data_IF_056970463379
#
_entry.id   IF_056970463379
#
_cell.length_a   1.000
_cell.length_b   1.000
_cell.length_c   1.000
_cell.angle_alpha   90.00
_cell.angle_beta   90.00
_cell.angle_gamma   90.00
#
_symmetry.space_group_name_H-M   'P 1'
#
loop_
_entity.id
_entity.type
_entity.pdbx_description
1 polymer ?
#
# COMPACT_ATOMS: atom_id res chain seq x y z
N UNK A 1 -7.09 -17.65 -1.87
CA UNK A 1 -6.02 -16.86 -1.90
C UNK A 1 -5.88 -15.50 -2.85
N UNK A 2 -5.20 -14.46 -2.48
CA UNK A 2 -4.80 -13.57 -3.27
C UNK A 2 -3.40 -13.18 -3.95
N UNK A 3 -3.00 -13.00 -4.76
CA UNK A 3 -1.42 -12.68 -5.08
C UNK A 3 -1.25 -11.69 -5.65
N UNK A 4 -0.63 -10.97 -4.83
CA UNK A 4 0.24 -9.11 -5.65
C UNK A 4 1.51 -9.53 -5.97
N UNK A 5 2.27 -8.25 -6.55
CA UNK A 5 3.76 -8.32 -6.89
C UNK A 5 3.54 -6.42 -6.56
N UNK A 6 5.33 -6.46 -5.38
CA UNK A 6 5.50 -5.36 -4.37
C UNK A 6 6.67 -4.75 -5.98
N UNK A 7 6.83 -3.36 -5.32
CA UNK A 7 8.30 -2.90 -5.52
C UNK A 7 7.91 -2.46 -7.51
N UNK A 8 6.52 -2.38 -8.06
CA UNK A 8 6.26 -2.18 -9.38
C UNK A 8 6.94 -1.21 -10.14
N UNK A 9 7.18 0.05 -9.16
CA UNK A 9 7.39 1.27 -9.96
C UNK A 9 9.15 1.24 -9.10
N UNK A 10 9.73 0.58 -8.69
CA UNK A 10 11.73 0.45 -7.98
C UNK A 10 12.14 -0.14 -9.36
N UNK A 11 13.29 0.52 -9.07
CA UNK A 11 14.72 0.19 -9.83
C UNK A 11 14.36 -0.24 -11.36
N UNK A 12 14.59 -1.16 -12.06
CA UNK A 12 14.15 -1.88 -13.92
C UNK A 12 13.08 -1.35 -14.11
N UNK A 13 12.11 -1.28 -12.68
CA UNK A 13 10.43 -1.07 -13.29
C UNK A 13 10.05 0.53 -13.22
N UNK A 14 10.87 1.80 -12.81
CA UNK A 14 11.64 2.43 -13.52
C UNK A 14 11.18 3.28 -14.99
N UNK A 15 11.63 1.99 -15.86
CA UNK A 15 11.90 1.47 -17.20
C UNK A 15 10.29 1.36 -17.90
N UNK A 16 9.24 2.26 -18.30
CA UNK A 16 8.23 2.41 -19.01
C UNK A 16 7.97 1.24 -19.87
N UNK A 17 8.80 0.76 -20.73
CA UNK A 17 8.46 -0.22 -21.46
C UNK A 17 8.80 -1.87 -20.47
N UNK A 18 9.47 -2.09 -19.64
CA UNK A 18 9.39 -3.07 -18.81
C UNK A 18 8.18 -3.05 -17.64
N UNK A 19 7.65 -1.84 -17.46
CA UNK A 19 6.65 -1.63 -16.71
C UNK A 19 5.29 -2.23 -17.14
N UNK A 20 5.27 -1.63 -18.59
CA UNK A 20 3.97 -2.27 -18.87
C UNK A 20 3.98 -3.58 -19.50
N UNK A 21 4.82 -4.24 -20.04
CA UNK A 21 5.12 -5.86 -19.84
C UNK A 21 4.99 -6.53 -18.33
N UNK A 22 5.67 -5.87 -17.18
CA UNK A 22 5.39 -6.34 -16.10
C UNK A 22 3.86 -6.66 -15.82
N UNK A 23 3.55 -4.85 -16.04
CA UNK A 23 1.84 -5.09 -16.03
C UNK A 23 0.64 -5.82 -17.03
N UNK A 24 1.06 -6.04 -17.75
CA UNK A 24 0.01 -6.54 -19.03
C UNK A 24 0.38 -7.85 -18.44
N UNK A 25 1.92 -8.37 -18.49
CA UNK A 25 2.01 -9.69 -18.10
C UNK A 25 1.43 -10.64 -16.55
N UNK A 26 1.71 -9.86 -15.61
CA UNK A 26 0.93 -10.44 -14.36
C UNK A 26 -0.30 -10.51 -14.63
N UNK A 27 -1.45 -9.23 -15.28
CA UNK A 27 -2.74 -9.22 -15.27
C UNK A 27 -3.34 -10.54 -15.84
N UNK A 28 -2.69 -11.34 -17.33
CA UNK A 28 -2.50 -12.25 -17.83
C UNK A 28 -2.70 -13.44 -16.73
N UNK A 29 -1.64 -13.46 -16.18
CA UNK A 29 -1.66 -14.43 -15.75
C UNK A 29 -1.79 -14.27 -14.19
N UNK A 30 -2.61 -13.70 -13.92
CA UNK A 30 -3.50 -13.67 -12.47
C UNK A 30 -3.08 -13.56 -11.46
N UNK A 31 -2.36 -12.26 -11.46
CA UNK A 31 -2.28 -11.83 -10.40
C UNK A 31 -3.19 -10.69 -10.00
N UNK A 32 -3.57 -10.33 -8.64
CA UNK A 32 -4.59 -10.12 -8.75
C UNK A 32 -4.46 -8.41 -8.21
N UNK A 33 -2.86 -8.20 -7.85
CA UNK A 33 -2.51 -6.59 -7.72
C UNK A 33 -1.06 -5.87 -7.61
N UNK A 34 -1.19 -5.12 -7.92
CA UNK A 34 0.17 -4.43 -8.11
C UNK A 34 0.70 -3.07 -7.18
N UNK A 35 1.59 -2.99 -6.47
CA UNK A 35 1.95 -2.11 -5.64
C UNK A 35 3.06 -1.59 -5.43
N UNK A 36 3.00 -0.01 -5.84
CA UNK A 36 4.17 0.75 -5.42
C UNK A 36 4.61 1.19 -4.25
N UNK A 37 5.82 1.48 -3.96
CA UNK A 37 6.16 2.27 -2.95
C UNK A 37 7.06 3.47 -3.04
N UNK A 38 7.20 4.20 -2.19
CA UNK A 38 7.31 5.75 -2.10
C UNK A 38 8.64 6.16 -1.69
N UNK A 39 9.29 7.19 -1.57
CA UNK A 39 10.37 7.87 -0.96
C UNK A 39 10.39 9.14 -2.20
N UNK A 40 9.92 10.02 -1.22
CA UNK A 40 9.93 11.62 -2.52
C UNK A 40 11.76 11.48 -2.19
N UNK A 41 11.89 11.61 -1.69
CA UNK A 41 13.79 11.88 -1.50
C UNK A 41 14.14 10.90 -0.53
N UNK A 42 15.52 10.53 -0.88
CA UNK A 42 16.18 9.51 0.07
C UNK A 42 17.65 10.49 0.05
N UNK A 43 17.58 10.92 1.73
CA UNK A 43 18.93 11.87 2.03
C UNK A 43 20.36 10.80 2.15
N UNK A 44 21.28 11.40 1.63
CA UNK A 44 22.73 11.26 1.31
C UNK A 44 23.20 11.14 2.98
N UNK A 45 23.41 9.31 3.21
CA UNK A 45 24.19 9.30 4.38
C UNK A 45 23.12 9.55 5.42
N UNK A 46 21.92 9.31 5.30
CA UNK A 46 20.72 8.79 6.50
C UNK A 46 21.02 7.96 7.43
N UNK A 47 21.11 8.09 8.95
CA UNK A 47 21.09 7.60 10.01
C UNK A 47 20.21 6.38 10.46
N UNK A 48 18.79 7.05 10.04
CA UNK A 48 17.72 6.41 10.51
C UNK A 48 17.46 4.70 10.07
N UNK A 49 17.29 3.89 10.86
CA UNK A 49 17.44 2.16 10.23
C UNK A 49 16.61 1.87 9.61
N UNK A 50 16.87 1.26 8.27
CA UNK A 50 15.43 0.73 7.56
C UNK A 50 14.58 -0.53 7.95
N UNK A 51 13.68 -0.56 8.66
CA UNK A 51 12.77 -1.58 9.16
C UNK A 51 12.82 -3.11 8.65
N UNK A 52 13.18 -2.96 7.61
CA UNK A 52 12.94 -4.35 6.60
C UNK A 52 13.94 -4.56 5.90
N UNK A 53 15.12 -4.59 6.92
CA UNK A 53 17.01 -5.38 6.22
C UNK A 53 18.01 -5.18 7.43
N UNK A 54 18.62 -6.28 7.61
CA UNK A 54 19.14 -6.57 9.08
C UNK A 54 20.23 -5.50 8.88
N UNK A 55 21.00 -4.65 7.58
CA UNK A 55 22.07 -3.74 7.08
C UNK A 55 21.55 -2.61 7.68
N UNK A 56 19.96 -2.36 8.02
CA UNK A 56 19.50 -1.08 7.94
C UNK A 56 19.23 0.10 7.23
N UNK A 57 19.80 -0.26 5.51
CA UNK A 57 19.86 0.61 4.70
C UNK A 57 18.70 0.32 3.58
N UNK A 58 18.38 0.55 2.90
CA UNK A 58 17.39 0.80 1.63
C UNK A 58 18.69 -0.44 0.61
N UNK A 59 17.20 -1.37 0.42
CA UNK A 59 17.92 -2.03 -0.86
C UNK A 59 18.33 -1.30 -1.99
N UNK A 60 19.53 -1.59 -2.83
CA UNK A 60 19.40 -0.55 -3.75
C UNK A 60 21.12 0.74 -3.42
N UNK A 61 20.42 1.09 -2.13
CA UNK A 61 21.51 2.80 -1.66
C UNK A 61 20.38 3.42 -2.03
N UNK A 62 20.95 4.71 -2.27
CA UNK A 62 20.57 5.85 -1.75
C UNK A 62 19.97 6.55 -3.19
N UNK A 63 20.77 5.83 -4.60
CA UNK A 63 20.45 5.92 -5.81
C UNK A 63 19.55 5.29 -6.65
N UNK A 64 18.86 4.57 -5.59
CA UNK A 64 17.54 3.56 -6.12
C UNK A 64 16.67 3.99 -6.82
N UNK A 65 16.07 3.99 -7.95
CA UNK A 65 14.77 4.60 -8.54
C UNK A 65 13.85 4.35 -7.53
N UNK A 66 12.97 5.46 -7.18
CA UNK A 66 11.81 4.91 -7.05
C UNK A 66 10.93 6.37 -7.73
N UNK A 67 10.30 5.98 -8.53
CA UNK A 67 8.90 7.33 -9.10
C UNK A 67 8.10 7.40 -8.03
N UNK A 68 7.48 8.30 -8.41
CA UNK A 68 6.11 8.89 -7.41
C UNK A 68 5.04 7.42 -7.48
N UNK A 69 4.98 7.38 -6.53
CA UNK A 69 3.77 5.75 -6.40
C UNK A 69 2.99 6.00 -7.49
N UNK A 70 1.89 7.22 -7.42
CA UNK A 70 0.73 7.01 -8.26
C UNK A 70 1.19 7.38 -9.43
N UNK A 71 1.93 8.13 -10.05
CA UNK A 71 1.57 7.96 -11.69
C UNK A 71 2.15 6.63 -12.23
N UNK A 72 2.90 5.77 -11.90
CA UNK A 72 3.12 4.89 -12.22
C UNK A 72 1.63 4.31 -12.19
N UNK A 73 0.86 3.84 -11.23
CA UNK A 73 -0.32 3.10 -11.41
C UNK A 73 -1.28 4.07 -11.99
N UNK A 74 -1.42 5.12 -12.52
CA UNK A 74 -2.00 5.50 -13.18
C UNK A 74 -1.55 4.84 -14.64
N UNK A 75 -0.35 4.69 -15.20
CA UNK A 75 0.23 4.47 -16.52
C UNK A 75 -0.13 2.96 -16.25
N UNK A 76 0.01 2.26 -15.14
CA UNK A 76 -0.43 0.72 -15.17
C UNK A 76 -2.27 1.00 -15.42
N UNK A 77 -2.94 1.68 -15.13
CA UNK A 77 -4.43 1.67 -14.99
C UNK A 77 -5.27 2.01 -16.61
N UNK A 78 -4.20 2.43 -17.37
CA UNK A 78 -4.56 2.41 -18.81
C UNK A 78 -4.47 1.29 -19.76
N UNK A 79 -3.35 0.22 -19.44
CA UNK A 79 -2.52 -0.95 -19.74
C UNK A 79 -3.44 -2.22 -19.39
N UNK A 80 -4.40 -2.15 -18.40
CA UNK A 80 -4.65 -3.21 -17.53
C UNK A 80 -6.73 -3.12 -17.61
N UNK A 81 -7.00 -3.87 -16.80
CA UNK A 81 -8.39 -3.83 -16.96
C UNK A 81 -8.94 -4.83 -15.56
N UNK A 82 -8.48 -5.57 -14.89
CA UNK A 82 -8.86 -6.52 -13.30
C UNK A 82 -8.06 -6.34 -12.58
N UNK A 83 -6.55 -6.17 -13.02
CA UNK A 83 -5.66 -6.07 -11.86
C UNK A 83 -5.52 -4.63 -10.65
N UNK A 84 -6.03 -5.01 -9.64
CA UNK A 84 -6.00 -3.88 -8.13
C UNK A 84 -4.67 -2.81 -8.34
N UNK A 85 -4.91 -1.72 -7.99
CA UNK A 85 -3.21 -0.60 -8.23
C UNK A 85 -3.78 -0.45 -6.90
N UNK A 86 -2.09 -0.63 -5.98
CA UNK A 86 -2.22 -0.43 -4.83
C UNK A 86 -0.70 0.76 -4.46
N UNK A 87 -0.75 1.12 -3.36
CA UNK A 87 0.48 1.55 -2.55
C UNK A 87 1.15 0.25 -1.33
N UNK A 88 2.05 0.16 -1.14
CA UNK A 88 2.74 -0.74 -0.41
C UNK A 88 3.68 -0.18 -0.05
N UNK A 89 3.78 1.49 0.70
CA UNK A 89 2.79 2.40 1.11
C UNK A 89 3.20 3.47 0.41
N UNK A 90 2.15 4.41 0.45
CA UNK A 90 2.18 5.70 0.54
C UNK A 90 2.86 6.14 1.94
N UNK A 91 3.43 7.51 1.91
CA UNK A 91 3.80 8.02 3.30
C UNK A 91 3.18 9.13 3.56
N UNK A 92 1.33 8.65 3.93
CA UNK A 92 0.90 9.83 3.63
C UNK A 92 0.90 11.16 5.12
N UNK A 93 2.08 11.13 6.28
CA UNK A 93 1.99 12.54 6.81
C UNK A 93 3.11 13.40 6.19
N UNK A 94 3.41 12.50 4.97
CA UNK A 94 4.21 13.72 4.27
C UNK A 94 3.54 14.34 3.29
N UNK A 95 2.24 14.19 3.00
CA UNK A 95 1.33 14.80 1.58
C UNK A 95 0.33 15.41 2.17
N UNK A 96 0.02 16.45 1.72
CA UNK A 96 -1.45 16.51 2.39
C UNK A 96 -2.64 16.00 1.67
N UNK A 97 -3.80 15.59 2.88
CA UNK A 97 -4.82 14.97 2.26
C UNK A 97 -5.63 15.53 1.46
N UNK A 98 -5.84 16.34 1.08
CA UNK A 98 -6.69 16.56 -0.12
C UNK A 98 -5.93 16.70 -1.29
N UNK A 99 -5.08 16.51 -1.75
CA UNK A 99 -4.41 15.82 -2.59
C UNK A 99 -4.32 14.90 -2.60
N UNK A 100 -4.25 13.61 -1.05
CA UNK A 100 -4.14 12.60 -1.56
C UNK A 100 -5.50 12.10 -1.99
N UNK A 101 -6.69 12.64 -1.44
CA UNK A 101 -7.95 12.38 -1.63
C UNK A 101 -8.53 12.55 -2.91
N UNK A 102 -7.93 13.26 -3.86
CA UNK A 102 -7.83 14.08 -5.09
C UNK A 102 -7.72 13.17 -5.94
N UNK A 103 -6.16 12.67 -6.11
CA UNK A 103 -5.36 11.78 -6.52
C UNK A 103 -6.38 10.37 -6.99
N UNK A 104 -6.01 9.65 -4.99
CA UNK A 104 -6.75 8.27 -5.56
C UNK A 104 -8.40 8.70 -5.66
N UNK A 105 -8.86 9.53 -5.62
CA UNK A 105 -10.37 9.93 -6.34
C UNK A 105 -10.12 9.44 -8.10
N UNK A 106 -9.44 9.96 -8.32
CA UNK A 106 -9.06 10.26 -9.44
C UNK A 106 -8.86 8.75 -10.26
N UNK A 107 -7.90 8.67 -9.55
CA UNK A 107 -6.94 6.86 -10.01
C UNK A 107 -8.61 5.86 -10.22
N UNK A 108 -9.08 6.19 -8.92
CA UNK A 108 -10.20 5.30 -8.57
C UNK A 108 -11.00 4.98 -9.79
N UNK A 109 -11.56 6.31 -10.16
CA UNK A 109 -12.27 6.36 -11.37
C UNK A 109 -12.07 5.99 -12.71
N UNK A 110 -10.72 6.86 -12.95
CA UNK A 110 -10.24 6.33 -14.24
C UNK A 110 -9.70 4.76 -14.40
N UNK A 111 -9.84 4.23 -13.31
CA UNK A 111 -9.27 2.38 -13.02
C UNK A 111 -10.62 1.74 -13.07
N UNK A 112 -11.97 2.41 -13.02
CA UNK A 112 -13.13 1.46 -12.55
C UNK A 112 -13.29 1.15 -11.19
N UNK A 113 -12.62 1.43 -10.26
CA UNK A 113 -12.52 1.19 -8.81
C UNK A 113 -11.76 0.42 -8.48
N UNK A 114 -10.50 0.13 -9.32
CA UNK A 114 -9.53 -0.89 -8.75
C UNK A 114 -8.24 -0.31 -7.76
N UNK A 115 -8.66 1.05 -7.57
CA UNK A 115 -7.48 1.72 -6.52
C UNK A 115 -7.79 0.95 -5.13
N UNK A 116 -6.16 1.05 -4.55
CA UNK A 116 -6.25 0.27 -2.87
C UNK A 116 -4.87 1.39 -2.32
N UNK A 117 -5.46 2.18 -1.42
CA UNK A 117 -4.59 3.26 -0.81
C UNK A 117 -3.93 2.89 0.34
N UNK A 118 -2.74 1.81 0.10
CA UNK A 118 -1.88 1.46 1.39
C UNK A 118 -1.05 2.58 2.00
N UNK A 119 -1.00 3.13 2.85
CA UNK A 119 -0.45 3.64 3.82
C UNK A 119 0.97 3.50 4.99
N UNK A 120 1.37 4.02 4.99
CA UNK A 120 2.40 4.20 6.18
C UNK A 120 2.76 5.58 6.74
N UNK A 121 3.38 5.61 8.02
CA UNK A 121 3.31 6.67 9.07
C UNK A 121 5.09 7.05 8.72
N UNK A 122 5.82 6.19 7.72
CA UNK A 122 7.32 6.72 7.47
C UNK A 122 7.84 6.46 8.30
N UNK A 123 9.20 5.78 8.24
CA UNK A 123 10.56 5.54 9.18
C UNK A 123 11.81 6.42 9.02
N UNK A 124 12.13 7.34 8.03
CA UNK A 124 13.51 8.06 7.63
C UNK A 124 12.78 9.23 7.96
N UNK A 125 13.36 9.41 9.45
CA UNK A 125 13.60 11.41 9.88
C UNK A 125 14.16 12.27 8.89
N UNK A 126 15.26 11.87 8.01
CA UNK A 126 15.80 12.96 7.21
C UNK A 126 14.80 13.15 6.24
N UNK A 127 14.28 12.40 5.48
CA UNK A 127 13.48 12.29 4.46
C UNK A 127 11.97 13.78 4.97
N UNK A 128 11.70 13.75 6.29
CA UNK A 128 10.79 14.70 6.84
C UNK A 128 11.40 15.90 7.39
N UNK A 129 12.31 15.81 7.63
CA UNK A 129 13.54 17.26 7.43
C UNK A 129 13.44 17.22 6.31
N UNK A 130 13.70 17.29 5.73
CA UNK A 130 14.18 17.54 4.13
C UNK A 130 12.83 18.45 3.44
N UNK A 131 11.25 17.52 3.84
CA UNK A 131 10.51 18.11 3.72
C UNK A 131 9.96 19.36 4.56
N UNK A 132 10.45 19.51 5.57
CA UNK A 132 10.05 20.65 6.63
C UNK A 132 8.81 20.10 7.67
N UNK A 133 8.91 18.73 7.71
CA UNK A 133 7.69 18.06 8.38
C UNK A 133 8.71 17.35 10.01
N UNK A 134 7.42 17.77 11.06
CA UNK A 134 8.27 17.42 12.04
C UNK A 134 7.92 15.39 12.01
N UNK A 135 8.85 14.86 12.38
CA UNK A 135 8.69 13.37 12.09
C UNK A 135 8.05 12.94 13.14
N UNK A 136 8.25 14.22 14.37
CA UNK A 136 7.50 13.23 15.82
C UNK A 136 5.48 13.39 15.45
N UNK A 137 5.03 14.41 14.62
CA UNK A 137 3.73 14.20 14.84
C UNK A 137 3.26 13.31 13.47
N UNK A 138 4.12 12.47 12.83
CA UNK A 138 3.45 12.01 11.94
C UNK A 138 2.53 11.05 11.78
N UNK A 139 2.49 10.22 13.30
CA UNK A 139 1.16 9.43 13.74
C UNK A 139 0.02 10.06 14.07
N UNK A 140 -0.02 11.50 14.28
CA UNK A 140 -1.27 12.06 14.55
C UNK A 140 -1.64 12.55 13.45
N UNK A 141 -1.05 12.85 12.38
CA UNK A 141 -1.23 13.19 11.09
C UNK A 141 -1.90 12.67 10.08
N UNK A 142 -1.33 10.53 10.36
CA UNK A 142 -1.94 9.95 9.98
C UNK A 142 -2.79 9.97 9.85
N UNK A 143 -3.13 9.76 11.24
CA UNK A 143 -4.80 9.33 11.84
C UNK A 143 -5.59 10.87 11.46
N UNK A 144 -5.49 11.82 11.27
CA UNK A 144 -6.14 12.96 10.66
C UNK A 144 -6.10 13.03 9.39
N UNK A 145 -5.50 12.38 8.54
CA UNK A 145 -5.61 11.91 7.29
C UNK A 145 -6.32 11.29 6.47
N UNK A 146 -6.16 10.18 7.66
CA UNK A 146 -7.41 8.88 7.17
C UNK A 146 -8.83 9.89 7.10
N UNK A 147 -8.98 10.59 8.56
CA UNK A 147 -10.00 10.93 8.67
C UNK A 147 -10.79 11.93 7.30
N UNK A 148 -9.54 12.92 7.37
CA UNK A 148 -9.87 14.20 6.09
C UNK A 148 -10.37 13.46 4.73
N UNK A 149 -9.72 12.55 4.68
CA UNK A 149 -9.70 11.91 2.87
C UNK A 149 -11.30 11.48 3.03
N UNK A 150 -11.68 10.36 4.28
CA UNK A 150 -12.90 9.98 4.12
C UNK A 150 -14.32 11.13 4.26
N UNK A 151 -13.93 12.68 4.74
CA UNK A 151 -14.97 13.41 4.76
C UNK A 151 -15.14 13.41 3.26
N UNK A 152 -13.73 14.01 2.31
CA UNK A 152 -13.89 14.37 1.07
C UNK A 152 -14.21 13.13 0.04
N UNK A 153 -14.27 12.45 0.26
CA UNK A 153 -15.08 11.01 -0.55
C UNK A 153 -16.55 11.24 -0.12
N UNK A 154 -16.62 11.47 1.01
CA UNK A 154 -18.30 11.46 1.18
C UNK A 154 -19.01 12.55 -0.10
N UNK A 155 -20.62 12.49 -0.31
CA UNK A 155 -21.72 13.72 -0.76
C UNK A 155 -21.56 14.60 -0.55
N UNK A 156 -21.53 15.70 -1.21
CA UNK A 156 -21.91 16.79 -1.08
C UNK A 156 -20.14 18.08 -0.83
N UNK A 157 -20.35 18.56 0.26
CA UNK A 157 -19.32 19.85 0.48
C UNK A 157 -19.06 19.01 1.75
N UNK A 158 -17.55 18.95 2.22
CA UNK A 158 -16.94 18.55 3.54
C UNK A 158 -16.39 19.58 4.12
N UNK A 159 -16.15 19.53 5.68
CA UNK A 159 -15.28 20.19 6.55
C UNK A 159 -14.56 19.09 7.34
N UNK A 160 -13.20 19.78 7.31
CA UNK A 160 -12.84 18.87 8.74
C UNK A 160 -11.46 20.03 9.60
N UNK A 161 -12.37 19.67 11.03
CA UNK A 161 -11.23 20.58 12.19
C UNK A 161 -10.63 19.60 12.80
N UNK A 162 -9.35 19.20 12.95
CA UNK A 162 -8.36 18.70 13.02
C UNK A 162 -7.30 19.61 14.21
N UNK A 163 -6.65 18.90 14.49
CA UNK A 163 -5.02 19.81 14.87
C UNK A 163 -4.11 19.89 13.71
N UNK A 164 -3.64 18.93 12.56
CA UNK A 164 -2.48 19.33 11.59
C UNK A 164 -3.74 19.55 10.74
N UNK A 165 -4.62 19.63 10.29
CA UNK A 165 -5.54 20.04 9.23
C UNK A 165 -6.86 20.03 9.59
N UNK A 166 -7.39 21.51 8.57
CA UNK A 166 -8.37 22.41 8.81
C UNK A 166 -8.70 22.62 7.39
N UNK A 167 -10.07 22.07 7.17
CA UNK A 167 -10.67 23.42 6.24
C UNK A 167 -11.81 23.35 6.33
N UNK A 168 -12.61 24.63 5.79
CA UNK A 168 -14.15 24.77 5.65
C UNK A 168 -15.01 23.73 4.79
N UNK A 169 -16.02 24.22 4.35
CA UNK A 169 -16.89 23.61 3.56
C UNK A 169 -16.27 23.57 2.23
N UNK A 170 -15.85 22.50 1.61
CA UNK A 170 -15.27 22.13 -0.04
C UNK A 170 -15.71 21.40 -0.51
N UNK A 171 -15.77 21.09 -1.84
CA UNK A 171 -16.13 20.09 -2.58
C UNK A 171 -15.40 19.28 -3.62
N UNK A 172 -14.78 18.01 -3.58
CA UNK A 172 -13.71 17.24 -4.05
C UNK A 172 -14.58 16.21 -4.82
N UNK A 173 -14.30 16.71 -6.42
CA UNK A 173 -14.86 15.88 -7.53
C UNK A 173 -13.27 15.48 -8.76
N UNK A 174 -13.17 14.30 -8.67
CA UNK A 174 -14.45 13.13 -9.05
C UNK A 174 -14.62 12.62 -7.57
N UNK A 175 -15.87 11.84 -7.26
CA UNK A 175 -15.39 10.73 -6.06
C UNK A 175 -15.20 9.85 -6.44
N UNK A 176 -14.86 8.79 -5.17
CA UNK A 176 -14.47 7.36 -5.99
C UNK A 176 -15.65 6.64 -6.57
N UNK A 177 -15.42 5.74 -6.88
CA UNK A 177 -16.44 5.02 -7.57
C UNK A 177 -16.75 3.58 -6.70
N UNK A 178 -15.91 3.51 -6.20
CA UNK A 178 -16.03 1.74 -4.96
C UNK A 178 -16.82 3.00 -3.97
N UNK A 179 -17.70 1.88 -3.56
CA UNK A 179 -18.90 2.47 -1.99
C UNK A 179 -18.04 2.73 -1.17
N UNK A 180 -18.17 4.09 -0.59
CA UNK A 180 -17.09 4.50 1.14
C UNK A 180 -16.55 4.74 0.67
N UNK A 181 -15.81 5.15 -0.31
CA UNK A 181 -14.08 5.44 -0.90
C UNK A 181 -13.34 4.41 -0.94
N UNK A 182 -12.28 4.73 -1.40
CA UNK A 182 -10.90 4.25 -1.62
C UNK A 182 -10.70 3.43 -0.95
N UNK A 183 -10.53 2.21 -0.67
CA UNK A 183 -10.12 1.25 0.39
C UNK A 183 -9.03 1.55 0.84
N UNK A 184 -8.54 1.79 2.64
CA UNK A 184 -6.89 1.99 2.89
C UNK A 184 -6.43 1.01 3.94
N UNK A 185 -5.34 0.40 3.32
CA UNK A 185 -4.92 -0.44 4.07
C UNK A 185 -3.64 0.03 4.56
N UNK A 186 -3.75 -0.09 6.08
CA UNK A 186 -2.66 0.65 6.75
C UNK A 186 -1.27 -0.81 6.97
N UNK A 187 -0.43 0.12 6.57
CA UNK A 187 1.05 -0.93 6.54
C UNK A 187 1.68 -0.30 7.83
N UNK A 188 2.77 -1.64 8.00
CA UNK A 188 3.66 -1.48 8.65
C UNK A 188 3.12 -2.66 10.62
N UNK A 189 4.45 -2.95 11.00
CA UNK A 189 4.59 -4.27 11.86
C UNK A 189 4.55 -3.60 13.37
N UNK A 190 4.09 -2.79 13.66
CA UNK A 190 4.33 -2.53 14.67
C UNK A 190 2.75 -2.05 15.28
N UNK A 191 2.45 -2.41 16.75
CA UNK A 191 1.37 -2.56 17.54
C UNK A 191 0.69 -0.88 17.42
N UNK A 192 1.24 -0.01 17.00
CA UNK A 192 0.76 1.26 16.83
C UNK A 192 0.09 1.23 15.13
N UNK A 193 0.86 0.55 14.88
CA UNK A 193 0.48 0.11 13.13
C UNK A 193 -1.01 -0.72 12.92
N UNK A 194 -1.18 -1.42 14.00
CA UNK A 194 -2.36 -2.59 14.29
C UNK A 194 -3.37 -1.74 14.63
N UNK A 195 -3.31 -1.16 15.93
CA UNK A 195 -4.10 0.17 16.27
C UNK A 195 -4.56 0.69 15.29
N UNK A 196 -3.68 1.89 14.21
CA UNK A 196 -3.89 2.05 13.36
C UNK A 196 -5.65 1.51 12.61
N UNK A 197 -4.86 0.84 12.37
CA UNK A 197 -5.79 -0.67 10.95
C UNK A 197 -7.02 -0.84 11.79
N UNK A 198 -7.07 -1.48 13.09
CA UNK A 198 -8.47 -1.43 13.52
C UNK A 198 -9.04 -0.44 13.87
N UNK A 199 -8.70 1.05 13.78
CA UNK A 199 -9.49 2.22 14.22
C UNK A 199 -9.94 2.42 12.86
N UNK A 200 -9.70 2.76 11.95
CA UNK A 200 -9.80 3.48 10.58
C UNK A 200 -9.19 2.76 9.08
N UNK A 201 -8.62 1.58 9.27
CA UNK A 201 -8.06 0.58 7.95
C UNK A 201 -9.19 -0.27 7.62
N UNK A 202 -9.80 -0.37 6.21
CA UNK A 202 -10.11 -1.16 5.66
C UNK A 202 -9.20 -2.60 5.35
N UNK A 203 -7.89 -2.55 5.27
CA UNK A 203 -7.25 -3.60 5.12
C UNK A 203 -5.89 -3.16 6.30
N UNK A 204 -4.90 -4.19 6.37
CA UNK A 204 -3.85 -4.34 7.58
C UNK A 204 -3.04 -4.99 6.78
N UNK A 205 -1.73 -4.45 6.49
CA UNK A 205 -0.41 -4.77 6.00
C UNK A 205 0.86 -4.89 6.81
N UNK A 206 0.97 -5.79 7.84
CA UNK A 206 1.94 -5.86 8.47
C UNK A 206 3.12 -6.58 7.28
N UNK A 207 4.02 -6.08 7.01
CA UNK A 207 5.04 -6.54 5.90
C UNK A 207 6.38 -7.64 6.12
N UNK A 208 5.37 -8.58 6.72
CA UNK A 208 6.37 -9.38 7.74
C UNK A 208 5.81 -11.24 7.20
N UNK A 209 6.50 -12.21 7.22
CA UNK A 209 6.09 -13.08 7.02
C UNK A 209 6.00 -14.39 7.87
N UNK A 210 6.34 -14.03 9.45
CA UNK A 210 6.94 -14.91 10.47
C UNK A 210 5.41 -15.02 11.10
N UNK A 211 4.59 -16.37 11.49
CA UNK A 211 3.35 -16.41 11.80
C UNK A 211 2.94 -16.00 12.96
N UNK A 212 3.56 -16.04 13.91
CA UNK A 212 3.97 -15.88 15.61
C UNK A 212 3.46 -14.18 15.45
N UNK A 213 4.45 -13.36 14.94
CA UNK A 213 4.82 -12.02 14.88
C UNK A 213 2.90 -11.78 14.03
N UNK A 214 2.67 -12.07 13.14
CA UNK A 214 1.31 -11.85 12.53
C UNK A 214 0.23 -12.19 13.51
N UNK A 215 0.28 -13.10 14.31
CA UNK A 215 -0.90 -13.39 14.97
C UNK A 215 -1.02 -12.71 15.70
N UNK A 216 0.11 -12.34 16.51
CA UNK A 216 -0.24 -11.04 17.82
C UNK A 216 -0.80 -9.59 17.22
N UNK A 217 -0.19 -9.23 15.58
CA UNK A 217 -0.37 -7.71 15.12
C UNK A 217 -1.74 -8.13 14.65
N UNK A 218 -2.34 -8.75 14.64
CA UNK A 218 -3.85 -9.34 13.91
C UNK A 218 -4.67 -9.38 15.16
N UNK A 219 -4.03 -10.19 16.35
CA UNK A 219 -5.40 -10.01 17.99
C UNK A 219 -4.99 -8.59 18.41
N UNK A 220 -4.04 -7.81 17.93
CA UNK A 220 -4.25 -6.75 18.31
C UNK A 220 -5.02 -5.06 17.44
N UNK A 221 -5.24 -5.80 16.30
CA UNK A 221 -6.09 -4.92 15.60
C UNK A 221 -7.33 -5.54 15.62
N UNK A 222 -7.72 -6.65 16.17
CA UNK A 222 -8.83 -7.13 15.98
C UNK A 222 -9.73 -6.30 17.44
N UNK A 223 -9.01 -6.44 18.52
CA UNK A 223 -8.96 -5.83 19.92
C UNK A 223 -9.47 -4.25 19.89
N UNK A 224 -8.59 -3.59 18.84
CA UNK A 224 -8.97 -2.20 18.77
C UNK A 224 -9.87 -1.97 17.97
N UNK A 225 -10.13 -2.92 16.67
CA UNK A 225 -11.69 -2.21 15.54
C UNK A 225 -12.83 -2.56 16.75
N UNK A 226 -12.75 -3.57 17.45
CA UNK A 226 -13.51 -3.70 18.71
C UNK A 226 -14.25 -2.60 19.52
N UNK A 227 -13.04 -2.55 20.00
CA UNK A 227 -13.33 -1.21 20.82
C UNK A 227 -13.75 0.32 20.10
N UNK A 228 -13.72 0.32 18.42
CA UNK A 228 -13.91 1.31 17.40
C UNK A 228 -15.33 1.27 17.15
N UNK A 229 -16.09 0.41 18.15
CA UNK A 229 -17.09 -0.38 17.59
C UNK A 229 -16.78 -1.05 16.25
N UNK A 230 -16.04 -1.40 15.18
CA UNK A 230 -15.84 -2.10 14.11
C UNK A 230 -15.97 -3.49 14.25
N UNK A 231 -16.53 -3.93 12.83
CA UNK A 231 -16.45 -5.50 12.52
C UNK A 231 -14.80 -5.98 12.26
N UNK A 232 -14.16 -6.50 13.17
CA UNK A 232 -12.88 -6.95 12.79
C UNK A 232 -12.67 -7.89 11.59
N UNK A 233 -13.73 -8.59 11.20
CA UNK A 233 -13.77 -9.21 10.21
C UNK A 233 -13.67 -8.78 8.88
N UNK A 234 -14.47 -7.44 8.78
CA UNK A 234 -14.42 -6.45 7.75
C UNK A 234 -12.78 -5.91 7.06
N UNK A 235 -11.75 -6.21 7.66
CA UNK A 235 -10.77 -5.62 7.59
C UNK A 235 -9.86 -6.64 7.11
N UNK A 236 -9.56 -6.55 5.51
CA UNK A 236 -8.44 -7.64 4.81
C UNK A 236 -6.74 -7.42 5.63
N UNK A 237 -6.63 -8.82 5.86
CA UNK A 237 -5.16 -8.92 6.11
C UNK A 237 -4.72 -9.70 4.91
N UNK A 238 -3.59 -8.38 4.46
CA UNK A 238 -2.45 -8.67 3.88
C UNK A 238 -1.55 -8.97 4.20
N UNK A 239 0.01 -9.53 3.84
CA UNK A 239 1.54 -9.82 4.31
C UNK A 239 2.34 -10.17 3.46
N UNK A 240 3.51 -10.04 3.18
CA UNK A 240 4.95 -9.85 2.23
C UNK A 240 5.01 -11.41 2.68
N UNK A 241 5.29 -12.12 1.45
CA UNK A 241 5.67 -14.29 1.87
C UNK A 241 5.96 -14.80 0.32
N UNK A 242 6.35 -15.61 0.49
CA UNK A 242 6.80 -16.39 -0.28
C UNK A 242 5.73 -17.34 -1.24
N UNK A 243 5.64 -17.35 -2.79
CA UNK A 243 5.09 -18.07 -3.32
C UNK A 243 5.64 -19.49 -3.66
N UNK A 244 4.83 -20.32 -2.29
CA UNK A 244 5.37 -21.80 -2.15
C UNK A 244 3.40 -22.15 -1.02
N UNK A 245 2.69 -22.83 -2.09
CA UNK A 245 1.24 -23.42 -1.74
C UNK A 245 1.11 -23.25 -0.09
N UNK A 246 2.24 -24.36 0.24
CA UNK A 246 1.99 -24.96 1.50
C UNK A 246 2.61 -23.29 2.76
N UNK A 247 3.31 -22.66 2.40
CA UNK A 247 3.32 -21.00 3.06
C UNK A 247 2.25 -20.04 3.12
N UNK A 248 1.77 -20.44 1.38
CA UNK A 248 0.51 -19.72 1.22
C UNK A 248 -0.95 -20.28 2.27
N UNK A 249 -1.13 -21.25 2.04
CA UNK A 249 -1.99 -21.97 3.10
C UNK A 249 -1.80 -22.41 4.49
N UNK A 250 -0.33 -21.90 4.88
CA UNK A 250 -0.31 -21.78 6.87
C UNK A 250 -0.72 -20.12 6.45
N UNK A 251 -0.40 -19.14 6.17
CA UNK A 251 -0.90 -17.30 6.08
C UNK A 251 -2.91 -18.08 5.57
N UNK A 252 -2.65 -18.44 4.97
CA UNK A 252 -4.48 -18.17 5.42
C UNK A 252 -5.10 -18.84 6.43
N UNK A 253 -4.41 -19.67 7.00
CA UNK A 253 -5.29 -20.47 8.36
C UNK A 253 -4.93 -19.44 9.26
N UNK A 254 -4.31 -18.72 9.43
CA UNK A 254 -4.46 -17.34 10.59
C UNK A 254 -5.09 -16.17 9.87
N UNK A 255 -6.51 -16.44 8.60
CA UNK A 255 -6.94 -15.35 8.14
C UNK A 255 -6.23 -14.27 7.22
N UNK A 256 -4.91 -14.70 6.85
CA UNK A 256 -4.22 -13.71 5.38
C UNK A 256 -5.18 -13.62 4.33
N UNK A 257 -5.92 -13.01 3.83
CA UNK A 257 -6.28 -13.36 1.99
C UNK A 257 -5.61 -12.74 0.92
N UNK A 258 -4.85 -12.05 1.22
CA UNK A 258 -3.36 -11.56 0.15
C UNK A 258 -2.40 -11.70 0.32
N UNK A 259 -1.54 -12.49 0.08
CA UNK A 259 -0.01 -12.59 -0.49
C UNK A 259 0.77 -11.20 -0.83
N UNK A 260 2.01 -10.65 -0.73
CA UNK A 260 2.35 -9.70 -2.11
C UNK A 260 3.99 -10.26 -2.00
N UNK A 261 4.37 -10.49 -3.26
CA UNK A 261 5.64 -10.95 -3.50
C UNK A 261 6.55 -10.24 -3.84
N UNK A 262 7.66 -9.93 -3.98
CA UNK A 262 8.45 -9.73 -5.43
C UNK A 262 8.35 -10.09 -6.35
N UNK A 263 8.90 -9.13 -7.34
CA UNK A 263 8.71 -9.64 -8.77
C UNK A 263 10.10 -10.84 -9.09
N UNK A 264 8.96 -11.77 -9.86
CA UNK A 264 10.25 -13.29 -10.07
C UNK A 264 11.13 -12.55 -10.97
N UNK A 265 11.52 -12.11 -11.72
CA UNK A 265 12.72 -11.41 -12.59
C UNK A 265 12.81 -9.90 -13.23
N UNK A 266 13.90 -9.25 -13.50
CA UNK A 266 14.26 -7.75 -13.76
C UNK A 266 14.27 -7.90 -15.26
N UNK A 267 13.70 -8.25 -16.15
CA UNK A 267 14.06 -8.31 -17.58
C UNK A 267 12.56 -8.95 -17.91
N UNK A 268 12.60 -8.89 -19.09
CA UNK A 268 11.45 -9.28 -20.25
C UNK A 268 11.24 -10.52 -20.31
N UNK A 269 11.90 -11.33 -20.20
CA UNK A 269 12.43 -12.82 -20.63
C UNK A 269 12.02 -13.65 -19.14
N UNK A 270 12.50 -12.97 -17.94
CA UNK A 270 12.49 -13.53 -16.83
C UNK A 270 10.90 -13.40 -16.19
N UNK A 271 10.70 -12.19 -16.61
CA UNK A 271 9.05 -11.79 -16.13
C UNK A 271 8.20 -12.80 -16.65
N UNK A 272 8.45 -12.89 -17.89
CA UNK A 272 7.62 -13.78 -19.04
C UNK A 272 7.04 -15.23 -18.06
N UNK A 273 8.59 -15.93 -18.14
CA UNK A 273 8.29 -16.99 -17.28
C UNK A 273 8.31 -17.26 -16.16
N UNK A 274 8.78 -16.61 -15.09
CA UNK A 274 8.29 -16.17 -13.78
C UNK A 274 6.88 -16.25 -13.65
N UNK A 275 6.17 -15.38 -14.46
CA UNK A 275 4.80 -15.51 -14.04
C UNK A 275 3.65 -16.73 -14.62
N UNK A 276 4.32 -16.95 -15.63
CA UNK A 276 3.98 -18.06 -16.58
C UNK A 276 3.69 -19.26 -15.29
N UNK A 277 4.79 -19.24 -14.81
CA UNK A 277 5.57 -20.53 -13.68
C UNK A 277 4.49 -20.47 -12.56
N UNK A 278 4.28 -19.10 -11.97
CA UNK A 278 3.85 -18.56 -10.49
C UNK A 278 2.09 -18.72 -11.09
N UNK A 279 1.52 -18.48 -12.34
CA UNK A 279 0.29 -19.41 -12.37
C UNK A 279 -0.04 -20.40 -12.28
N UNK A 280 0.71 -21.28 -13.05
CA UNK A 280 0.85 -22.70 -13.37
C UNK A 280 0.88 -23.68 -12.03
N UNK A 281 1.60 -22.92 -11.31
CA UNK A 281 2.17 -24.14 -10.15
C UNK A 281 1.92 -23.55 -8.16
N UNK A 282 1.10 -22.17 -8.39
CA UNK A 282 1.09 -21.57 -7.44
C UNK A 282 -0.74 -21.33 -7.28
N UNK A 283 -1.09 -19.73 -8.83
CA UNK A 283 -2.09 -19.45 -8.40
C UNK A 283 -3.58 -20.59 -8.93
N UNK A 284 -2.89 -21.40 -9.92
CA UNK A 284 -4.29 -22.11 -9.85
C UNK A 284 -4.72 -23.14 -8.82
N UNK A 285 -3.36 -23.18 -7.59
CA UNK A 285 -3.44 -24.35 -6.55
C UNK A 285 -3.92 -24.08 -5.33
N UNK A 286 -4.24 -22.71 -5.04
CA UNK A 286 -4.90 -21.82 -4.13
C UNK A 286 -6.25 -20.90 -4.29
#
# INVERSE_FOLDING_TARGET
MKLGLMFVNSGPFSNPTLLAHLATTAERCGIESLWTVEHVVIPENYQSPYPYSSSGKIPGGEDVSIPDPLLPLTFIAALTKKVKLATGVLILPQRHPLYVAKEMATLDALSNGRAILGIGSGWLKEEFDSLGLDFHTRGARTDESIKAMRALWSEGASSFHGKHFNFGPVKCYPKPVQKGGVPIHVGGHSTAAAKRAGRYGDGFFPALGEIPKLKELFGVMKAEAEKAGRNPASIELSTMGRPRVDDLKALQDIGVSRVVIAPPAFDVEGLTRGLEKLQNEVIAKI
#
